data_IF_680016415739
#
_entry.id   IF_680016415739
#
_cell.length_a   1.000
_cell.length_b   1.000
_cell.length_c   1.000
_cell.angle_alpha   90.00
_cell.angle_beta   90.00
_cell.angle_gamma   90.00
#
_symmetry.space_group_name_H-M   'P 1'
#
loop_
_entity.id
_entity.type
_entity.pdbx_description
1 polymer ?
#
# COMPACT_ATOMS: atom_id res chain seq x y z
N UNK A 1 8.35 39.77 36.46
CA UNK A 1 10.42 39.84 36.37
C UNK A 1 10.62 39.15 36.50
N UNK A 2 11.50 37.90 35.63
CA UNK A 2 12.27 38.10 34.42
C UNK A 2 12.10 37.30 33.38
N UNK A 3 12.46 37.39 32.10
CA UNK A 3 12.11 36.57 30.71
C UNK A 3 13.29 35.66 30.81
N UNK A 4 13.36 34.60 30.07
CA UNK A 4 14.72 34.17 29.76
C UNK A 4 13.96 33.93 28.43
N UNK A 5 15.27 34.65 27.33
CA UNK A 5 14.50 34.50 26.01
C UNK A 5 15.38 32.94 25.53
N UNK A 6 15.01 31.89 24.49
CA UNK A 6 15.80 30.71 24.04
C UNK A 6 16.60 31.77 22.41
N UNK A 7 17.70 31.63 22.62
CA UNK A 7 18.75 31.69 21.69
C UNK A 7 17.89 31.52 19.83
N UNK A 8 17.82 32.28 19.18
CA UNK A 8 17.76 31.82 17.43
C UNK A 8 18.84 32.33 16.93
N UNK A 9 19.40 31.12 16.80
CA UNK A 9 20.81 30.92 15.36
C UNK A 9 21.33 29.66 15.04
N UNK A 10 20.46 29.66 14.16
CA UNK A 10 21.19 28.91 12.98
C UNK A 10 19.84 28.92 11.34
N UNK A 11 20.19 30.39 11.03
CA UNK A 11 19.80 30.55 9.42
C UNK A 11 20.14 29.69 9.13
N UNK A 12 19.49 28.84 7.88
CA UNK A 12 18.33 29.28 6.65
C UNK A 12 19.36 30.13 5.65
N UNK A 13 19.99 29.24 5.07
CA UNK A 13 20.24 30.24 3.89
C UNK A 13 19.97 29.26 2.43
N UNK A 14 18.82 29.68 1.56
CA UNK A 14 18.56 28.88 -0.01
C UNK A 14 16.82 28.41 0.56
N UNK A 15 16.13 29.11 0.00
CA UNK A 15 14.47 28.75 -0.58
C UNK A 15 14.23 29.91 -0.75
N UNK A 16 13.98 31.27 -1.28
CA UNK A 16 13.28 32.28 -1.47
C UNK A 16 13.26 32.54 -2.77
N UNK A 17 11.86 32.03 -3.67
CA UNK A 17 12.00 31.69 -5.35
C UNK A 17 10.71 31.50 -5.92
N UNK A 18 9.91 30.85 -4.98
CA UNK A 18 8.38 29.77 -5.30
C UNK A 18 7.19 30.73 -5.31
N UNK A 19 7.14 31.97 -5.79
CA UNK A 19 5.75 33.26 -5.93
C UNK A 19 5.68 33.86 -6.36
N UNK A 20 5.16 33.65 -8.26
CA UNK A 20 5.11 34.39 -9.22
C UNK A 20 4.66 33.62 -9.96
N UNK A 21 3.20 33.37 -11.00
CA UNK A 21 2.44 34.82 -11.72
C UNK A 21 1.17 33.31 -12.23
N UNK A 22 0.46 34.29 -11.95
CA UNK A 22 -1.04 33.91 -12.00
C UNK A 22 -1.87 33.87 -13.88
N UNK A 23 -0.78 34.89 -14.40
CA UNK A 23 -1.94 35.10 -15.77
C UNK A 23 -1.75 34.02 -16.99
N UNK A 24 -0.52 33.46 -17.01
CA UNK A 24 -0.36 32.36 -18.40
C UNK A 24 -1.52 31.06 -18.15
N UNK A 25 -2.23 30.66 -17.28
CA UNK A 25 -2.68 29.68 -17.52
C UNK A 25 -4.14 30.05 -17.81
N UNK A 26 -4.75 31.47 -18.21
CA UNK A 26 -6.09 31.96 -18.75
C UNK A 26 -5.97 31.91 -20.17
N UNK A 27 -5.08 31.66 -20.76
CA UNK A 27 -4.78 32.10 -22.30
C UNK A 27 -4.85 30.34 -22.91
N UNK A 28 -4.57 29.31 -22.38
CA UNK A 28 -4.29 28.00 -22.66
C UNK A 28 -5.95 27.57 -22.76
N UNK A 29 -6.90 27.86 -22.06
CA UNK A 29 -8.24 27.49 -21.27
C UNK A 29 -9.01 28.09 -22.71
N UNK A 30 -9.06 28.71 -23.36
CA UNK A 30 -9.86 30.11 -24.01
C UNK A 30 -9.24 29.30 -25.63
N UNK A 31 -8.51 28.80 -25.79
CA UNK A 31 -8.38 27.86 -26.86
C UNK A 31 -9.03 26.72 -27.46
N UNK A 32 -8.64 26.05 -26.58
CA UNK A 32 -9.40 24.80 -26.53
C UNK A 32 -10.73 24.59 -26.75
N UNK A 33 -11.76 25.67 -26.12
CA UNK A 33 -13.00 25.90 -25.58
C UNK A 33 -13.54 25.85 -27.28
N UNK A 34 -12.77 26.82 -27.78
CA UNK A 34 -13.32 27.01 -29.44
C UNK A 34 -13.37 25.50 -30.52
N UNK A 35 -12.30 24.60 -29.52
CA UNK A 35 -12.34 23.91 -31.11
C UNK A 35 -13.21 22.70 -31.07
N UNK A 36 -13.72 22.57 -29.69
CA UNK A 36 -14.74 21.69 -29.22
C UNK A 36 -15.85 21.66 -29.86
N UNK A 37 -16.48 23.43 -29.41
CA UNK A 37 -17.29 23.52 -30.60
C UNK A 37 -17.77 22.79 -32.22
N UNK A 38 -16.85 22.99 -32.35
CA UNK A 38 -16.58 22.92 -33.98
C UNK A 38 -16.79 21.01 -34.72
N UNK A 39 -16.51 20.34 -33.36
CA UNK A 39 -16.51 18.50 -33.33
C UNK A 39 -18.46 18.23 -33.24
N UNK A 40 -18.63 18.86 -32.36
CA UNK A 40 -19.91 19.11 -32.16
C UNK A 40 -21.45 19.08 -32.95
N UNK A 41 -20.56 20.33 -33.75
CA UNK A 41 -21.59 20.83 -34.55
C UNK A 41 -21.63 19.53 -36.18
N UNK A 42 -20.37 19.24 -36.33
CA UNK A 42 -20.23 18.15 -37.25
C UNK A 42 -20.85 16.80 -37.42
N UNK A 43 -20.83 15.94 -35.83
CA UNK A 43 -21.42 15.16 -35.38
C UNK A 43 -23.11 15.38 -35.65
N UNK A 44 -23.52 16.67 -35.36
CA UNK A 44 -25.27 16.91 -35.38
C UNK A 44 -25.67 16.72 -36.62
N UNK A 45 -25.01 17.12 -37.96
CA UNK A 45 -24.70 17.42 -38.64
C UNK A 45 -25.35 15.80 -39.69
N UNK A 46 -23.75 14.86 -39.08
CA UNK A 46 -23.61 13.59 -39.81
C UNK A 46 -24.85 12.73 -38.87
N UNK A 47 -25.56 12.56 -38.34
CA UNK A 47 -26.53 11.91 -37.79
C UNK A 47 -27.77 12.55 -38.25
N UNK A 48 -27.97 13.43 -38.45
CA UNK A 48 -29.10 14.50 -39.10
C UNK A 48 -30.09 13.31 -40.28
N UNK A 49 -29.23 12.90 -41.58
CA UNK A 49 -30.16 11.90 -42.46
C UNK A 49 -30.60 10.52 -41.44
N UNK A 50 -29.81 10.04 -40.96
CA UNK A 50 -30.39 9.12 -39.97
C UNK A 50 -31.49 8.92 -38.89
N UNK A 51 -31.91 10.19 -38.34
CA UNK A 51 -32.73 10.59 -37.26
C UNK A 51 -33.87 10.82 -38.29
N UNK A 52 -33.57 11.60 -39.66
CA UNK A 52 -34.62 12.62 -40.12
C UNK A 52 -35.49 11.35 -41.13
N UNK A 53 -34.96 10.43 -40.92
CA UNK A 53 -35.96 9.02 -41.80
C UNK A 53 -35.84 7.94 -40.74
N UNK A 54 -36.09 8.19 -39.30
CA UNK A 54 -36.56 7.96 -38.22
C UNK A 54 -37.53 8.37 -37.72
N UNK A 55 -38.82 7.24 -37.76
CA UNK A 55 -40.15 7.43 -37.56
C UNK A 55 -40.48 8.45 -36.02
N UNK A 56 -39.36 8.10 -34.46
CA UNK A 56 -39.31 8.49 -33.15
C UNK A 56 -38.84 9.63 -33.21
N UNK A 57 -38.49 10.26 -34.89
CA UNK A 57 -37.81 11.38 -34.35
C UNK A 57 -38.98 12.71 -34.02
N UNK A 58 -38.72 13.44 -32.69
CA UNK A 58 -39.46 14.45 -32.50
C UNK A 58 -39.93 15.36 -33.74
N UNK A 59 -40.98 15.84 -33.42
CA UNK A 59 -41.06 17.20 -34.71
C UNK A 59 -41.24 18.22 -34.89
N UNK A 60 -40.49 18.95 -33.48
CA UNK A 60 -40.24 20.00 -33.40
C UNK A 60 -38.46 19.66 -33.28
N UNK A 61 -37.53 18.61 -33.01
CA UNK A 61 -36.85 18.34 -33.09
C UNK A 61 -35.46 19.30 -33.74
N UNK A 62 -36.03 19.80 -34.93
CA UNK A 62 -35.03 21.05 -35.78
C UNK A 62 -34.96 21.73 -35.08
N UNK A 63 -36.17 22.86 -34.10
CA UNK A 63 -36.11 24.14 -33.71
C UNK A 63 -35.45 24.13 -32.31
N UNK A 64 -34.80 22.72 -31.64
CA UNK A 64 -34.24 22.54 -30.56
C UNK A 64 -32.25 22.85 -30.57
N UNK A 65 -32.05 23.51 -29.54
CA UNK A 65 -30.85 23.82 -29.80
C UNK A 65 -29.80 22.85 -29.74
N UNK A 66 -28.68 22.79 -30.40
CA UNK A 66 -27.45 21.92 -30.55
C UNK A 66 -27.29 21.22 -29.27
N UNK A 67 -26.89 21.72 -28.61
CA UNK A 67 -26.86 20.63 -27.04
C UNK A 67 -28.59 19.66 -27.02
N UNK A 68 -29.46 20.25 -27.25
CA UNK A 68 -30.86 19.82 -26.58
C UNK A 68 -31.06 18.19 -27.86
N UNK A 69 -30.43 18.68 -29.07
CA UNK A 69 -30.01 17.67 -29.99
C UNK A 69 -29.20 16.80 -29.87
N UNK A 70 -28.03 16.99 -29.61
CA UNK A 70 -27.11 16.24 -29.23
C UNK A 70 -27.36 15.09 -27.85
N UNK A 71 -27.95 15.85 -26.96
CA UNK A 71 -28.68 15.01 -25.53
C UNK A 71 -29.65 14.04 -26.22
N UNK A 72 -30.45 14.23 -26.87
CA UNK A 72 -31.38 13.69 -26.92
C UNK A 72 -31.37 12.64 -28.31
N UNK A 73 -29.91 12.72 -29.32
CA UNK A 73 -29.49 11.85 -29.99
C UNK A 73 -28.78 10.55 -28.95
N UNK A 74 -28.19 11.09 -27.91
CA UNK A 74 -27.38 9.87 -27.08
C UNK A 74 -28.38 8.80 -25.97
N UNK A 75 -29.60 9.88 -25.49
CA UNK A 75 -30.38 8.89 -24.73
C UNK A 75 -31.16 8.10 -25.36
N UNK A 76 -31.53 8.81 -26.54
CA UNK A 76 -32.29 7.62 -27.65
C UNK A 76 -31.22 6.78 -28.78
N UNK A 77 -30.23 6.78 -28.83
CA UNK A 77 -29.56 6.18 -29.45
C UNK A 77 -29.78 4.62 -29.55
N UNK A 78 -30.14 3.84 -28.75
CA UNK A 78 -30.56 2.84 -29.59
C UNK A 78 -32.09 2.64 -30.43
N UNK A 79 -32.94 3.60 -30.24
CA UNK A 79 -34.01 3.80 -30.92
C UNK A 79 -33.24 4.31 -32.30
N UNK A 80 -32.49 5.17 -32.52
CA UNK A 80 -31.75 5.36 -33.80
C UNK A 80 -30.65 4.40 -34.56
N UNK A 81 -30.18 2.99 -33.62
CA UNK A 81 -29.38 2.57 -34.59
C UNK A 81 -29.59 1.53 -33.54
N UNK A 82 -30.49 0.74 -33.55
CA UNK A 82 -30.93 -0.80 -32.86
C UNK A 82 -29.61 -1.49 -32.56
N UNK A 83 -29.33 -2.32 -34.11
CA UNK A 83 -28.55 -3.06 -33.97
C UNK A 83 -27.10 -2.74 -32.91
N UNK A 84 -26.81 -1.83 -32.09
CA UNK A 84 -26.09 -1.16 -31.23
C UNK A 84 -26.26 -2.13 -30.31
N UNK A 85 -25.32 -3.32 -29.27
CA UNK A 85 -25.58 -3.78 -28.03
C UNK A 85 -25.49 -3.27 -27.35
N UNK A 86 -26.61 -3.64 -26.47
CA UNK A 86 -26.80 -2.76 -24.55
C UNK A 86 -25.87 -2.54 -24.15
N UNK A 87 -24.51 -3.01 -23.92
CA UNK A 87 -23.65 -3.20 -23.50
C UNK A 87 -22.19 -1.60 -23.89
N UNK A 88 -22.78 -1.45 -24.94
CA UNK A 88 -21.75 -0.48 -25.60
C UNK A 88 -22.29 0.63 -26.17
N UNK A 89 -23.35 1.05 -25.38
CA UNK A 89 -24.34 2.17 -25.55
C UNK A 89 -22.95 3.73 -25.29
N UNK A 90 -22.58 3.41 -24.22
CA UNK A 90 -21.62 4.37 -23.83
C UNK A 90 -20.35 5.05 -24.51
N UNK A 91 -19.96 4.18 -25.33
CA UNK A 91 -19.43 4.75 -26.57
C UNK A 91 -19.59 5.43 -27.43
N UNK A 92 -20.85 5.51 -27.71
CA UNK A 92 -21.32 6.53 -28.52
C UNK A 92 -21.63 8.06 -28.20
N UNK A 93 -21.62 7.98 -26.76
CA UNK A 93 -21.82 9.14 -25.77
C UNK A 93 -20.63 9.62 -25.78
N UNK A 94 -19.40 8.81 -25.65
CA UNK A 94 -18.32 9.57 -25.13
C UNK A 94 -17.46 10.18 -25.91
N UNK A 95 -17.70 10.31 -27.70
CA UNK A 95 -17.20 11.08 -28.69
C UNK A 95 -17.39 12.30 -28.53
N UNK A 96 -18.21 12.92 -28.22
CA UNK A 96 -19.02 14.28 -27.97
C UNK A 96 -18.37 15.22 -27.15
N UNK A 97 -17.59 14.58 -26.51
CA UNK A 97 -17.55 15.52 -25.07
C UNK A 97 -15.72 15.80 -25.29
N UNK A 98 -15.04 16.76 -24.74
CA UNK A 98 -13.54 17.43 -24.57
C UNK A 98 -12.67 16.64 -24.37
N UNK A 99 -10.86 16.57 -24.65
CA UNK A 99 -9.79 15.93 -24.84
C UNK A 99 -9.54 15.77 -23.42
N UNK A 100 -9.43 16.84 -22.57
CA UNK A 100 -9.24 17.00 -21.03
C UNK A 100 -10.88 17.26 -20.77
N UNK A 101 -11.48 16.19 -19.98
CA UNK A 101 -12.87 16.35 -19.83
C UNK A 101 -13.02 16.98 -18.43
N UNK A 102 -12.06 17.53 -17.92
CA UNK A 102 -12.00 18.19 -16.32
C UNK A 102 -11.59 16.95 -15.39
N UNK A 103 -10.77 16.03 -16.21
CA UNK A 103 -10.01 14.81 -15.47
C UNK A 103 -8.65 14.69 -15.74
N UNK A 104 -7.92 14.92 -15.04
CA UNK A 104 -6.95 14.56 -13.82
C UNK A 104 -6.77 12.93 -14.52
N UNK A 105 -4.98 13.06 -14.76
CA UNK A 105 -3.63 12.27 -14.68
C UNK A 105 -4.03 10.61 -14.87
N UNK A 106 -4.99 10.27 -14.75
CA UNK A 106 -5.49 8.74 -15.01
C UNK A 106 -5.27 7.95 -16.83
N UNK A 107 -5.38 9.14 -17.53
CA UNK A 107 -5.75 8.71 -18.92
C UNK A 107 -4.02 8.64 -19.69
N UNK A 108 -3.97 7.42 -20.17
CA UNK A 108 -2.16 7.20 -20.92
C UNK A 108 -2.63 7.18 -22.56
N UNK A 109 -1.49 7.68 -23.02
CA UNK A 109 -1.69 7.64 -24.32
C UNK A 109 -0.96 6.55 -25.01
N UNK A 110 -1.31 6.63 -26.64
CA UNK A 110 -1.00 5.61 -27.21
C UNK A 110 0.42 5.56 -28.34
N UNK A 111 1.19 6.23 -27.50
CA UNK A 111 2.79 5.96 -27.77
C UNK A 111 3.49 5.38 -26.96
N UNK A 112 3.05 4.75 -25.57
CA UNK A 112 3.25 4.37 -24.61
C UNK A 112 4.24 2.92 -24.76
N UNK A 113 5.07 2.95 -24.70
CA UNK A 113 6.27 1.70 -24.94
C UNK A 113 6.19 0.84 -23.27
N UNK A 114 5.63 -0.44 -23.37
CA UNK A 114 4.80 -1.20 -22.64
C UNK A 114 6.65 -2.21 -21.57
N UNK A 115 7.65 -2.39 -22.15
CA UNK A 115 8.51 -2.53 -21.62
C UNK A 115 9.59 -1.70 -20.72
N UNK A 116 9.57 -0.57 -20.72
CA UNK A 116 9.39 1.26 -20.28
C UNK A 116 8.94 0.71 -18.88
N UNK A 117 8.16 0.35 -18.65
CA UNK A 117 6.91 0.45 -18.08
C UNK A 117 6.80 -0.38 -16.65
N UNK A 118 7.42 -0.94 -16.29
CA UNK A 118 7.51 -2.02 -15.09
C UNK A 118 8.01 -2.01 -13.59
N UNK A 119 8.01 -0.75 -13.06
CA UNK A 119 8.27 -0.55 -11.54
C UNK A 119 7.22 0.20 -10.68
N UNK A 120 7.69 -0.85 -8.99
CA UNK A 120 6.47 -0.50 -8.64
C UNK A 120 7.26 0.33 -6.65
N UNK A 121 6.64 -0.14 -6.40
CA UNK A 121 6.19 0.31 -4.73
C UNK A 121 7.45 0.60 -4.10
N UNK A 122 8.66 0.21 -4.07
CA UNK A 122 9.58 0.40 -3.53
C UNK A 122 10.60 1.40 -3.62
N UNK A 123 10.60 2.00 -5.22
CA UNK A 123 11.21 3.04 -5.31
C UNK A 123 11.06 4.51 -4.51
N UNK A 124 9.88 4.45 -3.88
CA UNK A 124 9.81 5.76 -2.80
C UNK A 124 10.42 5.44 -1.41
N UNK A 125 10.09 4.03 -1.48
CA UNK A 125 11.11 4.17 -0.19
C UNK A 125 13.03 4.02 -0.24
N UNK A 126 13.73 3.65 -1.45
CA UNK A 126 15.20 4.09 -1.87
C UNK A 126 15.30 5.66 -2.34
N UNK A 127 14.06 5.95 -2.97
CA UNK A 127 14.68 7.19 -3.21
C UNK A 127 14.87 8.17 -2.15
N UNK A 128 14.20 7.83 -0.94
CA UNK A 128 13.83 8.73 0.47
C UNK A 128 15.28 8.81 1.59
N UNK A 129 16.19 7.22 0.45
CA UNK A 129 17.66 6.75 1.49
C UNK A 129 17.75 6.82 2.35
N UNK A 130 16.49 6.93 3.48
CA UNK A 130 16.57 6.48 5.09
C UNK A 130 16.03 5.04 5.18
N UNK A 131 16.30 4.07 4.26
CA UNK A 131 16.21 2.36 4.40
C UNK A 131 17.26 1.07 4.33
N UNK A 132 18.14 1.68 2.93
CA UNK A 132 19.02 0.73 1.80
C UNK A 132 20.27 0.10 3.36
N UNK A 133 20.19 0.64 4.21
CA UNK A 133 21.10 -0.16 5.36
C UNK A 133 20.19 -0.38 6.65
N UNK A 134 21.06 -1.69 7.08
CA UNK A 134 20.27 -2.26 8.36
C UNK A 134 19.56 -1.35 9.45
N UNK A 135 20.98 -0.43 9.68
CA UNK A 135 20.62 0.54 10.43
C UNK A 135 19.87 1.80 10.12
N UNK A 136 19.82 2.30 8.71
CA UNK A 136 18.85 3.25 8.72
C UNK A 136 17.41 2.93 8.48
N UNK A 137 16.97 1.43 7.96
CA UNK A 137 16.36 0.37 7.92
C UNK A 137 15.72 0.95 9.69
N UNK A 138 15.88 0.39 10.84
CA UNK A 138 15.96 0.53 11.99
C UNK A 138 15.28 1.53 12.56
N UNK A 139 16.20 2.68 12.25
CA UNK A 139 16.09 4.06 12.62
C UNK A 139 14.26 4.31 12.10
N UNK A 140 13.68 3.86 11.10
CA UNK A 140 12.61 4.64 9.73
C UNK A 140 11.75 3.80 10.83
N UNK A 141 12.19 2.14 10.32
CA UNK A 141 10.78 1.65 10.96
C UNK A 141 10.19 1.57 12.98
N UNK A 142 11.55 1.56 13.49
CA UNK A 142 10.65 2.21 14.74
C UNK A 142 10.11 4.06 14.53
N UNK A 143 10.48 4.93 14.19
CA UNK A 143 9.75 5.98 14.28
C UNK A 143 8.28 5.53 13.94
N UNK A 144 8.28 4.64 12.55
CA UNK A 144 6.98 4.40 11.85
C UNK A 144 6.24 3.34 13.30
N UNK A 145 6.71 2.71 13.92
CA UNK A 145 6.47 1.88 14.82
C UNK A 145 5.11 2.51 16.08
N UNK A 146 6.13 3.87 16.46
CA UNK A 146 5.97 5.19 17.36
C UNK A 146 4.54 6.08 16.85
N UNK A 147 4.95 5.96 16.08
CA UNK A 147 3.29 6.74 14.84
C UNK A 147 2.25 6.17 15.01
N UNK A 148 2.02 4.55 14.67
CA UNK A 148 1.30 3.92 14.42
C UNK A 148 0.77 3.68 16.31
N UNK A 149 1.83 3.27 17.10
CA UNK A 149 1.44 3.30 18.74
C UNK A 149 0.62 4.22 19.12
N UNK A 150 1.05 5.50 18.50
CA UNK A 150 0.30 6.72 19.14
C UNK A 150 -0.98 6.93 19.08
N UNK A 151 -1.66 6.51 17.23
CA UNK A 151 -2.30 6.68 16.43
C UNK A 151 -3.48 5.33 17.21
N UNK A 152 -2.56 4.52 17.46
CA UNK A 152 -3.88 3.45 18.17
C UNK A 152 -4.08 3.30 19.40
N UNK A 153 -3.26 4.70 20.48
CA UNK A 153 -3.87 4.32 21.68
C UNK A 153 -3.98 5.70 22.07
N UNK A 154 -4.10 6.93 21.47
CA UNK A 154 -4.37 8.02 21.42
C UNK A 154 -5.58 8.64 20.70
N UNK A 155 -6.17 10.17 20.85
CA UNK A 155 -7.10 10.10 19.71
C UNK A 155 -6.15 10.94 18.46
N UNK A 156 -6.72 10.32 17.46
CA UNK A 156 -6.12 11.20 16.45
C UNK A 156 -7.03 12.33 15.30
N UNK A 157 -8.09 12.57 16.41
CA UNK A 157 -9.00 13.38 15.49
C UNK A 157 -8.86 15.14 16.20
N UNK A 158 -8.39 14.63 17.45
CA UNK A 158 -8.42 16.39 18.40
C UNK A 158 -7.12 16.97 18.07
N UNK A 159 -7.65 18.30 17.45
CA UNK A 159 -6.47 19.25 17.26
C UNK A 159 -5.70 19.28 18.36
N UNK A 160 -4.06 18.93 18.07
CA UNK A 160 -3.01 19.28 19.39
C UNK A 160 -3.02 18.15 20.52
N UNK A 161 -3.60 17.00 20.04
CA UNK A 161 -3.17 15.61 20.82
C UNK A 161 -1.62 15.46 19.73
N UNK A 162 -0.68 14.52 20.56
CA UNK A 162 0.03 13.73 20.23
C UNK A 162 -0.31 12.94 18.43
N UNK A 163 -1.13 12.22 18.67
CA UNK A 163 -1.25 11.57 17.90
C UNK A 163 -1.86 11.93 15.92
N UNK A 164 -2.51 13.50 16.70
CA UNK A 164 -3.26 14.32 15.56
C UNK A 164 -1.88 15.00 14.55
N UNK A 165 -0.93 15.24 15.51
CA UNK A 165 0.32 16.18 15.08
C UNK A 165 1.26 15.25 14.51
N UNK A 166 1.48 13.83 15.03
CA UNK A 166 1.87 12.28 14.17
C UNK A 166 1.43 12.58 13.03
N UNK A 167 -0.01 12.17 12.99
CA UNK A 167 -0.40 12.22 11.43
C UNK A 167 -0.23 13.55 10.52
N UNK A 168 -0.54 14.96 11.06
CA UNK A 168 -0.05 15.95 10.24
C UNK A 168 1.48 15.50 9.55
N UNK A 169 2.08 15.30 10.91
CA UNK A 169 3.56 15.37 10.46
C UNK A 169 3.53 14.23 9.40
N UNK A 170 3.06 13.03 9.13
CA UNK A 170 3.49 11.61 8.40
C UNK A 170 2.76 12.30 6.85
N UNK A 171 1.84 13.21 6.93
CA UNK A 171 0.80 13.63 5.32
C UNK A 171 1.83 14.35 4.97
N UNK A 172 2.48 15.53 6.13
CA UNK A 172 3.63 16.08 4.91
C UNK A 172 4.56 15.41 4.74
N UNK A 173 5.83 14.65 5.03
CA UNK A 173 6.11 13.70 4.73
C UNK A 173 5.78 12.86 3.41
N UNK A 174 4.65 12.60 3.17
CA UNK A 174 4.23 11.93 1.85
C UNK A 174 3.94 12.95 0.85
N UNK A 175 3.27 13.81 1.45
CA UNK A 175 3.18 15.38 0.28
C UNK A 175 4.51 15.91 -0.54
N UNK A 176 5.45 15.36 0.75
CA UNK A 176 7.25 15.99 0.27
C UNK A 176 7.80 14.74 -0.55
N UNK A 177 7.69 13.54 -0.55
CA UNK A 177 7.94 12.53 -1.52
C UNK A 177 7.05 12.47 -2.49
N UNK A 178 6.18 13.29 -2.54
CA UNK A 178 5.23 12.74 -4.20
C UNK A 178 5.87 14.31 -4.38
N UNK A 179 5.67 15.10 -4.57
CA UNK A 179 6.50 16.28 -4.81
C UNK A 179 7.39 15.97 -5.32
N UNK A 180 8.77 15.69 -4.59
CA UNK A 180 9.78 15.32 -5.14
C UNK A 180 9.83 14.34 -6.37
N UNK A 181 8.92 13.09 -6.19
CA UNK A 181 9.02 12.09 -7.41
C UNK A 181 8.02 12.91 -8.25
N UNK A 182 7.44 13.84 -8.51
CA UNK A 182 6.43 14.13 -9.69
C UNK A 182 7.61 15.70 -10.39
N UNK A 183 8.31 16.02 -9.60
CA UNK A 183 9.34 16.98 -10.13
C UNK A 183 10.55 16.28 -10.86
N UNK A 184 10.21 15.02 -10.84
CA UNK A 184 11.62 13.87 -11.39
C UNK A 184 10.76 12.95 -12.58
N UNK A 185 11.45 13.27 -13.45
CA UNK A 185 11.00 12.16 -15.19
C UNK A 185 11.54 10.52 -14.64
N UNK A 186 11.06 9.79 -15.23
CA UNK A 186 10.84 8.19 -14.91
C UNK A 186 12.62 8.23 -14.25
N UNK A 187 13.00 8.49 -15.93
CA UNK A 187 14.75 7.52 -15.75
C UNK A 187 15.37 8.40 -14.80
N UNK A 188 15.47 9.30 -14.23
CA UNK A 188 16.06 9.96 -12.72
C UNK A 188 15.44 9.60 -11.77
N UNK A 189 14.24 9.23 -11.83
CA UNK A 189 14.09 8.05 -10.44
C UNK A 189 14.36 6.39 -10.46
N UNK A 190 14.49 5.76 -11.72
CA UNK A 190 14.92 5.15 -11.97
C UNK A 190 16.59 4.94 -11.83
N UNK A 191 17.29 5.64 -12.12
CA UNK A 191 18.53 6.04 -11.54
C UNK A 191 19.24 6.42 -10.28
N UNK A 192 18.22 7.22 -9.70
CA UNK A 192 18.05 7.52 -7.94
C UNK A 192 17.49 6.25 -7.42
N UNK A 193 16.73 5.40 -7.74
CA UNK A 193 16.39 3.95 -7.42
C UNK A 193 17.04 2.78 -7.38
N UNK A 194 18.30 2.53 -8.16
CA UNK A 194 19.29 1.77 -8.08
C UNK A 194 20.22 2.05 -7.47
N UNK A 195 20.39 0.28 -6.57
CA UNK A 195 21.03 0.20 -5.33
C UNK A 195 22.51 -0.23 -6.19
N UNK A 196 23.47 0.54 -5.74
CA UNK A 196 25.33 0.09 -6.19
C UNK A 196 25.53 -1.30 -5.63
N UNK A 197 25.77 -2.31 -5.89
CA UNK A 197 25.85 -3.90 -5.04
C UNK A 197 24.68 -4.19 -4.33
N UNK A 198 23.66 -4.36 -4.94
CA UNK A 198 22.66 -4.87 -3.80
C UNK A 198 23.11 -5.82 -3.37
N UNK A 199 22.74 -6.05 -1.71
CA UNK A 199 22.48 -7.07 -0.42
C UNK A 199 21.15 -8.57 -1.18
N UNK A 200 21.93 -9.35 -2.56
CA UNK A 200 20.52 -9.81 -3.00
C UNK A 200 21.37 -11.38 -3.21
N UNK A 201 22.23 -12.01 -1.93
CA UNK A 201 22.94 -13.46 -2.05
C UNK A 201 21.92 -14.70 -3.00
N UNK A 202 20.46 -14.28 -2.19
CA UNK A 202 19.35 -15.27 -2.29
C UNK A 202 18.54 -15.20 -3.45
N UNK A 203 18.72 -14.46 -4.14
CA UNK A 203 17.64 -13.97 -5.65
C UNK A 203 17.77 -15.00 -6.37
N UNK A 204 18.64 -15.74 -7.15
CA UNK A 204 18.71 -16.72 -8.20
C UNK A 204 17.59 -17.90 -7.32
N UNK A 205 18.10 -18.63 -6.29
CA UNK A 205 17.16 -19.44 -5.32
C UNK A 205 15.91 -18.72 -5.41
N UNK A 206 15.60 -17.63 -4.85
CA UNK A 206 14.38 -16.81 -4.70
C UNK A 206 13.41 -16.73 -6.02
N UNK A 207 14.37 -16.45 -7.23
CA UNK A 207 13.78 -16.38 -8.63
C UNK A 207 13.14 -17.45 -8.59
N UNK A 208 13.51 -18.45 -8.64
CA UNK A 208 13.46 -20.19 -9.18
C UNK A 208 12.28 -20.49 -8.12
N UNK A 209 12.09 -20.38 -6.99
CA UNK A 209 11.26 -20.74 -6.40
C UNK A 209 10.10 -19.49 -6.74
N UNK A 210 9.87 -18.42 -6.55
CA UNK A 210 8.82 -17.64 -7.24
C UNK A 210 8.69 -18.04 -8.76
N UNK A 211 8.91 -19.24 -9.46
CA UNK A 211 8.57 -18.84 -10.82
C UNK A 211 7.25 -19.47 -11.19
N UNK A 212 6.75 -20.15 -10.15
CA UNK A 212 5.27 -20.76 -10.35
C UNK A 212 4.49 -19.22 -9.89
N UNK A 213 4.77 -18.40 -9.75
CA UNK A 213 3.53 -17.42 -9.92
C UNK A 213 3.57 -17.08 -10.79
N UNK A 214 2.33 -16.04 -11.08
CA UNK A 214 2.01 -15.16 -12.47
C UNK A 214 3.00 -14.39 -12.95
N UNK A 215 3.27 -13.92 -13.91
CA UNK A 215 3.81 -12.85 -14.25
C UNK A 215 2.32 -11.41 -14.03
N UNK A 216 3.23 -10.32 -13.64
CA UNK A 216 2.23 -9.06 -13.75
C UNK A 216 1.77 -8.86 -15.19
N UNK A 217 0.46 -9.26 -15.46
CA UNK A 217 -0.16 -8.92 -16.37
C UNK A 217 -1.40 -7.94 -16.82
N UNK A 218 -1.95 -7.88 -17.73
CA UNK A 218 -3.40 -6.93 -17.90
C UNK A 218 -4.36 -8.32 -18.00
N UNK A 219 -3.95 -9.41 -18.33
CA UNK A 219 -5.00 -10.31 -18.29
C UNK A 219 -5.22 -11.13 -17.16
N UNK A 220 -4.10 -10.81 -15.70
CA UNK A 220 -4.22 -11.21 -15.02
C UNK A 220 -4.67 -10.23 -13.59
N UNK A 221 -4.64 -9.37 -14.43
CA UNK A 221 -5.34 -8.15 -13.62
C UNK A 221 -4.61 -7.29 -12.53
N UNK A 222 -3.51 -6.79 -13.52
CA UNK A 222 -2.00 -6.27 -13.00
C UNK A 222 -2.41 -5.04 -13.98
N UNK A 223 -3.59 -4.48 -14.03
CA UNK A 223 -3.87 -2.87 -14.50
C UNK A 223 -2.48 -1.71 -14.76
N UNK A 224 -2.21 -1.99 -13.40
CA UNK A 224 -1.29 -1.14 -12.92
C UNK A 224 0.39 -1.26 -13.80
N UNK A 225 0.61 -2.39 -14.30
CA UNK A 225 1.32 -2.84 -15.43
C UNK A 225 0.94 -2.22 -17.16
N UNK A 226 -0.27 -1.64 -16.91
CA UNK A 226 -0.65 -0.24 -18.11
C UNK A 226 -0.60 1.14 -17.74
N UNK A 227 -0.32 0.96 -16.16
CA UNK A 227 -0.45 2.92 -15.59
C UNK A 227 0.87 2.58 -14.59
N UNK A 228 1.88 3.72 -15.20
CA UNK A 228 2.83 4.08 -14.18
C UNK A 228 2.93 5.65 -14.13
N UNK A 229 2.71 5.95 -12.64
CA UNK A 229 2.21 7.13 -11.58
C UNK A 229 3.71 7.79 -11.46
N UNK A 230 3.91 9.27 -11.84
CA UNK A 230 5.12 9.74 -10.54
C UNK A 230 4.38 9.90 -9.66
N UNK A 231 5.18 9.85 -8.61
CA UNK A 231 5.10 10.33 -7.39
C UNK A 231 3.99 8.83 -6.84
N UNK A 232 4.01 9.30 -5.63
CA UNK A 232 2.79 8.36 -4.44
C UNK A 232 1.56 8.71 -4.82
N UNK A 233 0.64 7.70 -5.40
CA UNK A 233 -0.56 7.88 -5.67
C UNK A 233 -1.85 7.11 -4.63
N UNK A 234 -3.06 7.62 -4.74
CA UNK A 234 -4.39 6.78 -4.14
C UNK A 234 -4.02 5.39 -3.79
N UNK A 235 -3.62 4.24 -4.95
CA UNK A 235 -3.17 3.14 -5.25
C UNK A 235 -2.28 2.41 -4.24
N UNK A 236 -1.19 2.98 -3.98
CA UNK A 236 -0.03 2.79 -3.14
C UNK A 236 -0.36 3.10 -1.66
N UNK A 237 -1.11 4.66 -1.69
CA UNK A 237 -1.37 4.19 -0.40
C UNK A 237 -2.76 3.19 0.57
N UNK A 238 -3.41 2.85 -0.82
CA UNK A 238 -4.30 2.21 -0.26
C UNK A 238 -3.84 0.65 -0.13
N UNK A 239 -2.43 0.28 -1.32
CA UNK A 239 -2.02 -0.95 -1.16
C UNK A 239 -1.22 -0.90 0.10
N UNK A 240 -0.35 0.12 1.07
CA UNK A 240 0.01 0.17 1.99
C UNK A 240 -1.07 0.43 3.24
N UNK A 241 -2.21 0.54 3.13
CA UNK A 241 -2.54 0.37 4.39
C UNK A 241 -3.39 -0.98 4.17
N UNK A 242 -3.13 -2.00 2.92
CA UNK A 242 -3.51 -3.61 3.14
C UNK A 242 -2.27 -3.87 3.82
N UNK A 243 -0.71 -3.17 3.38
CA UNK A 243 0.49 -4.29 3.69
C UNK A 243 0.42 -3.99 5.31
N UNK A 244 0.03 -3.15 5.80
CA UNK A 244 -0.26 -3.13 7.76
C UNK A 244 -1.59 -4.37 8.03
N UNK A 245 -2.48 -4.12 7.47
CA UNK A 245 -3.73 -5.13 7.76
C UNK A 245 -4.60 -6.26 7.10
N UNK A 246 -3.90 -6.67 5.96
CA UNK A 246 -4.37 -7.34 5.21
C UNK A 246 -3.90 -9.12 5.60
N UNK A 247 -2.67 -8.96 5.97
CA UNK A 247 -2.41 -10.45 6.23
C UNK A 247 -2.63 -10.66 8.09
N UNK A 248 -3.53 -9.42 8.74
CA UNK A 248 -3.63 -9.84 10.00
C UNK A 248 -5.19 -9.89 9.86
N UNK A 249 -5.71 -9.91 8.45
CA UNK A 249 -7.19 -10.09 8.59
C UNK A 249 -7.84 -11.13 7.94
N UNK A 250 -6.62 -11.47 7.09
CA UNK A 250 -7.08 -12.95 6.57
C UNK A 250 -6.12 -14.29 7.52
N UNK A 251 -5.28 -13.95 8.25
CA UNK A 251 -4.43 -14.83 8.80
C UNK A 251 -4.43 -14.49 10.42
N UNK A 252 -4.95 -14.42 10.86
CA UNK A 252 -5.26 -13.63 12.62
C UNK A 252 -4.60 -14.52 13.68
N UNK A 253 -5.00 -15.66 13.26
CA UNK A 253 -4.51 -17.05 14.37
C UNK A 253 -3.32 -17.51 13.96
N UNK A 254 -2.49 -17.16 12.62
CA UNK A 254 -0.91 -17.27 12.70
C UNK A 254 0.01 -16.04 13.27
N UNK A 255 -1.40 -14.79 14.00
CA UNK A 255 -0.25 -13.90 14.23
C UNK A 255 -0.85 -13.85 15.73
N UNK A 256 -1.31 -14.96 16.16
CA UNK A 256 -2.01 -15.20 17.90
C UNK A 256 -3.42 -14.30 17.74
N UNK A 257 -3.57 -13.50 17.08
CA UNK A 257 -5.25 -13.16 17.37
C UNK A 257 -6.08 -13.84 16.68
N UNK A 258 -6.83 -13.71 17.84
CA UNK A 258 -7.99 -14.32 18.22
C UNK A 258 -9.09 -13.93 18.85
N UNK A 259 -10.54 -12.75 18.20
CA UNK A 259 -11.33 -11.76 18.06
C UNK A 259 -12.25 -12.06 17.62
N UNK A 260 -13.54 -11.29 17.60
CA UNK A 260 -14.45 -11.48 16.73
C UNK A 260 -15.12 -10.55 15.74
N UNK A 261 -15.69 -10.98 14.87
CA UNK A 261 -15.35 -10.52 13.99
C UNK A 261 -15.79 -9.06 13.94
N UNK A 262 -16.74 -9.18 14.69
CA UNK A 262 -17.31 -7.30 15.44
C UNK A 262 -15.71 -6.50 15.75
N UNK A 263 -14.90 -7.42 16.50
CA UNK A 263 -13.68 -6.70 16.82
C UNK A 263 -13.07 -6.67 15.82
N UNK A 264 -12.54 -7.51 14.43
CA UNK A 264 -12.01 -7.41 13.86
C UNK A 264 -12.64 -6.17 12.41
N UNK A 265 -13.81 -5.97 12.40
CA UNK A 265 -14.51 -5.04 11.83
C UNK A 265 -14.20 -3.50 12.07
N UNK A 266 -14.37 -3.55 13.84
CA UNK A 266 -13.61 -2.36 14.92
C UNK A 266 -12.19 -2.31 13.94
N UNK A 267 -11.42 -2.97 13.97
CA UNK A 267 -9.93 -2.85 13.65
C UNK A 267 -10.12 -2.55 12.43
N UNK A 268 -10.71 -3.05 11.40
CA UNK A 268 -10.85 -2.26 9.85
C UNK A 268 -11.53 -0.95 9.74
N UNK A 269 -12.32 -0.54 10.70
CA UNK A 269 -12.79 1.07 10.65
C UNK A 269 -12.11 1.54 11.44
N UNK A 270 -10.82 1.49 12.37
CA UNK A 270 -10.00 2.18 12.79
C UNK A 270 -8.94 2.81 11.96
N UNK A 271 -8.74 1.49 10.96
CA UNK A 271 -7.86 1.68 9.81
C UNK A 271 -8.62 2.61 8.90
N UNK A 272 -9.77 2.35 8.82
CA UNK A 272 -10.23 3.61 7.63
C UNK A 272 -10.16 4.34 7.84
N UNK A 273 -10.81 4.77 9.36
CA UNK A 273 -10.28 6.36 9.58
C UNK A 273 -8.87 6.78 9.61
N UNK A 274 -7.55 6.28 10.10
CA UNK A 274 -6.63 6.72 9.80
C UNK A 274 -5.84 6.38 8.18
N UNK A 275 -6.45 6.06 7.12
CA UNK A 275 -6.43 6.47 6.01
C UNK A 275 -7.21 7.38 5.34
N UNK A 276 -8.41 7.89 5.92
CA UNK A 276 -8.97 9.17 5.28
C UNK A 276 -8.31 10.07 5.83
N UNK A 277 -7.68 10.19 7.38
CA UNK A 277 -6.51 11.15 8.01
C UNK A 277 -5.39 11.40 7.30
N UNK A 278 -5.00 10.30 6.74
CA UNK A 278 -3.80 10.56 5.71
C UNK A 278 -3.67 11.14 4.45
N UNK A 279 -4.78 11.00 4.27
CA UNK A 279 -5.39 11.89 2.66
C UNK A 279 -6.37 10.71 1.79
N UNK A 280 -6.03 9.42 2.48
CA UNK A 280 -6.95 8.88 1.14
C UNK A 280 -8.28 8.64 1.03
N UNK A 281 -8.96 9.06 -0.13
CA UNK A 281 -10.04 8.77 -0.83
C UNK A 281 -10.99 8.15 0.00
N UNK A 282 -12.29 8.51 0.56
CA UNK A 282 -13.22 7.24 0.73
C UNK A 282 -13.83 5.89 -0.08
N UNK A 283 -13.74 6.48 -1.59
CA UNK A 283 -13.87 5.72 -2.71
C UNK A 283 -12.62 4.55 -3.21
N UNK A 284 -11.49 5.11 -2.52
CA UNK A 284 -10.35 4.17 -2.76
C UNK A 284 -9.47 3.65 -1.21
N UNK A 285 -10.23 4.04 -0.49
CA UNK A 285 -9.64 3.48 1.32
C UNK A 285 -10.15 1.67 1.13
N UNK A 286 -9.00 1.21 1.29
CA UNK A 286 -8.75 0.05 1.31
C UNK A 286 -9.79 -0.92 2.51
N UNK A 287 -10.46 -0.22 3.69
CA UNK A 287 -11.07 -0.30 4.46
C UNK A 287 -12.30 -0.22 4.49
N UNK A 288 -13.04 0.15 3.13
CA UNK A 288 -13.92 0.67 2.87
C UNK A 288 -15.28 -0.59 2.77
N UNK A 289 -16.42 -0.31 3.35
CA UNK A 289 -17.39 -1.63 2.89
C UNK A 289 -17.52 -2.56 4.15
N UNK A 290 -18.46 -3.42 4.40
CA UNK A 290 -18.43 -4.66 5.01
C UNK A 290 -17.27 -5.30 5.31
N UNK A 291 -17.04 -6.07 6.78
CA UNK A 291 -15.50 -6.79 7.10
C UNK A 291 -15.43 -8.32 5.34
N UNK A 292 -16.30 -9.00 5.29
CA UNK A 292 -16.75 -9.39 4.60
C UNK A 292 -16.02 -8.70 2.73
N UNK A 293 -16.37 -7.69 1.98
CA UNK A 293 -15.93 -7.46 1.53
C UNK A 293 -14.28 -7.00 1.20
N UNK A 294 -13.85 -6.41 2.43
CA UNK A 294 -12.60 -6.08 2.74
C UNK A 294 -11.94 -7.60 2.86
N UNK A 295 -12.31 -8.55 3.56
CA UNK A 295 -11.33 -9.76 3.55
C UNK A 295 -11.82 -10.25 1.99
N UNK A 296 -12.47 -10.14 1.39
CA UNK A 296 -12.38 -10.74 -0.35
C UNK A 296 -11.96 -9.93 -0.63
N UNK A 297 -11.45 -8.53 -1.37
CA UNK A 297 -10.99 -7.16 -1.48
C UNK A 297 -9.33 -7.73 -1.38
N UNK A 298 -8.69 -8.37 0.11
CA UNK A 298 -7.75 -8.34 0.52
C UNK A 298 -7.03 -10.25 -0.15
N UNK A 299 -8.06 -11.21 -0.23
CA UNK A 299 -7.62 -11.92 -1.77
C UNK A 299 -7.37 -11.90 -2.85
N UNK A 300 -8.13 -11.24 -2.78
CA UNK A 300 -8.34 -10.48 -4.65
C UNK A 300 -6.86 -9.79 -4.99
N UNK A 301 -6.34 -9.13 -4.11
CA UNK A 301 -4.93 -8.14 -4.34
C UNK A 301 -3.77 -9.31 -3.63
N UNK A 302 -4.07 -10.43 -2.87
CA UNK A 302 -2.56 -10.95 -3.03
C UNK A 302 -2.82 -12.06 -4.25
N UNK A 303 -4.00 -12.65 -4.81
CA UNK A 303 -3.89 -12.78 -5.89
C UNK A 303 -3.58 -12.63 -7.51
N UNK A 304 -3.70 -11.56 -7.00
CA UNK A 304 -4.03 -10.55 -8.81
C UNK A 304 -2.33 -10.36 -8.60
N UNK A 305 -2.29 -9.05 -7.56
CA UNK A 305 -1.17 -8.34 -7.23
C UNK A 305 0.01 -8.88 -6.63
N UNK A 306 -0.10 -9.01 -5.55
CA UNK A 306 1.07 -9.60 -4.55
C UNK A 306 2.02 -10.79 -4.93
N UNK A 307 1.40 -11.64 -5.81
CA UNK A 307 1.85 -13.31 -6.36
C UNK A 307 2.36 -12.46 -7.58
N UNK A 308 1.74 -11.93 -8.30
CA UNK A 308 2.21 -11.45 -9.19
C UNK A 308 3.52 -10.66 -9.32
N UNK A 309 3.42 -9.36 -8.31
CA UNK A 309 5.07 -8.58 -7.81
C UNK A 309 5.84 -10.01 -7.58
N UNK A 310 5.54 -10.66 -6.78
CA UNK A 310 6.95 -11.52 -6.19
C UNK A 310 7.69 -12.26 -7.34
N UNK A 311 6.86 -12.61 -8.11
CA UNK A 311 6.86 -12.97 -9.54
C UNK A 311 8.95 -12.51 -10.11
N UNK A 312 9.21 -11.15 -9.71
CA UNK A 312 9.92 -10.61 -10.48
C UNK A 312 11.48 -10.56 -9.42
N UNK A 313 11.17 -10.55 -7.99
CA UNK A 313 12.36 -11.02 -7.44
C UNK A 313 13.49 -9.90 -7.89
N UNK A 314 12.96 -8.25 -7.76
CA UNK A 314 14.20 -7.50 -8.29
C UNK A 314 15.61 -7.64 -7.00
N UNK A 315 16.74 -7.46 -7.34
CA UNK A 315 17.69 -7.02 -6.68
C UNK A 315 17.54 -6.12 -5.62
N UNK A 316 17.00 -5.27 -5.86
CA UNK A 316 16.63 -4.30 -4.93
C UNK A 316 15.83 -4.25 -4.05
N UNK A 317 14.65 -5.35 -4.03
CA UNK A 317 13.95 -5.63 -3.64
C UNK A 317 14.27 -6.66 -2.43
N UNK A 318 15.29 -7.74 -3.02
CA UNK A 318 15.81 -8.29 -1.76
C UNK A 318 16.68 -7.62 -0.60
N UNK A 319 17.25 -6.63 -1.24
CA UNK A 319 18.34 -6.32 -0.57
C UNK A 319 17.42 -4.85 0.50
N UNK A 320 16.68 -4.29 -0.12
CA UNK A 320 15.37 -3.43 1.03
C UNK A 320 14.94 -4.59 1.98
N UNK A 321 14.31 -5.94 1.72
CA UNK A 321 13.75 -6.47 2.44
C UNK A 321 14.92 -7.27 3.89
N UNK A 322 16.06 -7.46 3.19
CA UNK A 322 17.20 -7.70 3.91
C UNK A 322 17.30 -6.55 5.07
N UNK A 323 17.59 -5.56 4.72
CA UNK A 323 17.54 -4.32 5.41
C UNK A 323 16.33 -4.14 6.70
N UNK A 324 15.25 -4.40 6.00
CA UNK A 324 14.31 -4.12 6.97
C UNK A 324 14.53 -5.37 8.45
N UNK A 325 15.05 -6.76 7.95
CA UNK A 325 14.72 -7.85 8.63
C UNK A 325 15.80 -8.07 9.62
N UNK A 326 17.00 -7.36 8.93
CA UNK A 326 18.29 -7.13 9.98
C UNK A 326 18.30 -6.38 11.08
N UNK A 327 17.84 -4.27 10.43
CA UNK A 327 17.49 -3.90 11.59
C UNK A 327 16.28 -4.20 12.04
N UNK A 328 15.36 -5.06 11.92
CA UNK A 328 14.30 -5.48 13.08
C UNK A 328 15.01 -6.16 13.97
N UNK A 329 16.02 -7.12 13.93
CA UNK A 329 16.86 -8.07 14.05
C UNK A 329 17.58 -7.48 15.60
N UNK A 330 17.71 -5.88 15.82
CA UNK A 330 18.25 -5.14 16.45
C UNK A 330 17.26 -5.34 18.12
N UNK A 331 16.22 -5.62 17.83
CA UNK A 331 15.19 -5.42 18.81
C UNK A 331 14.33 -7.14 18.83
N UNK A 332 14.02 -7.72 17.90
CA UNK A 332 13.55 -9.25 17.77
C UNK A 332 14.12 -9.69 17.32
N UNK A 333 15.31 -10.55 17.29
CA UNK A 333 16.49 -11.26 17.22
C UNK A 333 15.88 -12.77 16.55
N UNK A 334 14.50 -13.07 16.85
CA UNK A 334 14.38 -13.82 16.63
C UNK A 334 13.88 -14.82 15.04
N UNK A 335 13.81 -14.07 14.00
CA UNK A 335 13.61 -14.32 12.75
C UNK A 335 14.50 -13.43 11.87
N UNK A 336 15.31 -14.63 11.30
CA UNK A 336 16.48 -14.22 9.78
C UNK A 336 15.30 -13.93 8.42
N UNK A 337 16.31 -13.38 7.38
CA UNK A 337 15.35 -12.81 6.24
C UNK A 337 14.63 -14.40 5.76
N UNK A 338 15.22 -15.49 5.59
CA UNK A 338 14.81 -16.61 5.22
C UNK A 338 13.55 -17.07 6.17
N UNK A 339 13.63 -16.83 7.19
CA UNK A 339 12.53 -17.23 8.11
C UNK A 339 11.60 -16.73 7.85
N UNK A 340 11.75 -15.38 7.72
CA UNK A 340 10.94 -14.90 7.57
C UNK A 340 9.82 -14.56 5.82
N UNK A 341 10.80 -14.63 5.07
CA UNK A 341 10.42 -14.66 3.62
C UNK A 341 9.20 -16.17 3.84
N UNK A 342 9.93 -17.25 4.38
CA UNK A 342 8.91 -18.47 4.06
C UNK A 342 8.05 -18.37 4.87
N UNK A 343 7.76 -17.64 6.12
CA UNK A 343 6.82 -17.55 7.02
C UNK A 343 5.74 -16.82 6.17
N UNK A 344 6.25 -15.76 5.21
CA UNK A 344 5.55 -15.03 4.44
C UNK A 344 4.82 -15.67 2.99
N UNK A 345 5.87 -16.31 3.04
CA UNK A 345 5.32 -17.34 1.52
C UNK A 345 4.20 -18.11 1.43
N UNK A 346 4.16 -18.68 3.22
CA UNK A 346 3.41 -19.97 3.49
C UNK A 346 2.23 -19.04 3.81
N UNK A 347 2.05 -17.83 3.91
CA UNK A 347 0.83 -17.24 4.49
C UNK A 347 0.29 -17.31 2.78
N UNK A 348 1.40 -16.96 1.46
CA UNK A 348 0.23 -16.44 0.43
C UNK A 348 0.12 -17.62 -0.45
N UNK A 349 0.54 -19.46 0.49
CA UNK A 349 0.53 -20.63 -0.26
C UNK A 349 1.24 -20.38 -1.37
N UNK A 350 2.98 -20.06 -1.44
CA UNK A 350 3.51 -20.11 -2.81
C UNK A 350 4.99 -21.12 -1.92
N UNK A 351 4.70 -22.07 -2.67
CA UNK A 351 5.98 -23.31 -2.24
C UNK A 351 7.46 -22.43 -2.52
N UNK A 352 8.41 -22.63 -1.49
CA UNK A 352 9.82 -22.19 -1.32
C UNK A 352 11.15 -23.43 -0.89
N UNK A 353 10.84 -24.55 -1.55
CA UNK A 353 11.38 -25.59 -1.81
C UNK A 353 13.04 -25.16 -1.90
N UNK A 354 13.53 -24.65 -2.43
CA UNK A 354 15.00 -24.49 -2.48
C UNK A 354 15.64 -23.09 -1.67
N UNK A 355 14.63 -22.58 -1.44
CA UNK A 355 14.81 -21.02 0.13
C UNK A 355 14.86 -22.42 1.27
N UNK A 356 13.92 -22.95 1.60
CA UNK A 356 14.49 -24.64 2.65
C UNK A 356 15.07 -24.86 2.61
N UNK A 357 15.71 -25.79 1.62
CA UNK A 357 16.84 -26.45 1.95
C UNK A 357 18.34 -25.98 2.28
N UNK A 358 18.25 -24.43 1.46
CA UNK A 358 19.09 -23.59 2.36
C UNK A 358 19.15 -22.76 4.06
N UNK A 359 18.11 -23.27 4.35
CA UNK A 359 17.97 -22.96 5.99
C UNK A 359 19.32 -24.00 6.64
N UNK A 360 20.30 -23.23 7.79
CA UNK A 360 20.96 -23.81 8.87
C UNK A 360 20.04 -24.82 9.80
N UNK A 361 20.42 -25.86 10.22
CA UNK A 361 19.69 -26.78 11.29
C UNK A 361 19.20 -25.72 12.57
N UNK A 362 20.12 -24.77 12.91
CA UNK A 362 19.40 -24.09 14.01
C UNK A 362 17.89 -23.17 13.35
N UNK A 363 18.48 -22.82 12.19
CA UNK A 363 16.97 -21.88 11.24
C UNK A 363 15.70 -22.68 11.34
N UNK A 364 15.93 -23.89 10.55
CA UNK A 364 15.09 -24.90 10.96
C UNK A 364 14.39 -25.45 12.08
N UNK A 365 15.22 -25.15 13.19
CA UNK A 365 14.99 -25.44 14.12
C UNK A 365 13.74 -24.34 14.65
N UNK A 366 14.17 -23.42 14.80
CA UNK A 366 13.68 -21.87 14.97
C UNK A 366 12.27 -21.87 14.07
N UNK A 367 12.39 -22.36 13.04
CA UNK A 367 11.18 -21.82 12.34
C UNK A 367 9.97 -22.92 12.96
N UNK A 368 10.49 -24.29 13.04
CA UNK A 368 9.29 -25.19 13.65
C UNK A 368 8.99 -24.83 15.15
N UNK A 369 9.71 -24.15 15.97
CA UNK A 369 9.48 -23.62 17.32
C UNK A 369 7.88 -22.61 16.87
N UNK A 370 8.79 -21.74 16.28
CA UNK A 370 7.19 -20.34 15.85
C UNK A 370 6.43 -21.41 15.15
N UNK A 371 6.61 -22.04 14.40
CA UNK A 371 4.96 -22.62 13.48
C UNK A 371 4.03 -24.03 15.10
N UNK A 372 4.77 -24.20 15.88
CA UNK A 372 4.71 -25.13 17.13
C UNK A 372 3.95 -24.49 17.53
N UNK A 373 4.53 -23.12 18.62
CA UNK A 373 4.10 -22.14 19.22
C UNK A 373 2.40 -21.64 18.68
N UNK A 374 2.45 -21.67 18.09
CA UNK A 374 1.10 -21.42 16.70
C UNK A 374 -0.01 -22.30 16.64
N UNK A 375 0.86 -23.42 16.85
CA UNK A 375 -0.28 -24.74 17.20
C UNK A 375 -0.74 -25.15 18.41
N UNK A 376 0.03 -24.96 19.46
CA UNK A 376 -0.10 -24.83 20.59
C UNK A 376 -1.08 -24.02 21.26
N UNK A 377 -1.19 -22.53 20.57
CA UNK A 377 -2.10 -21.69 20.68
C UNK A 377 -3.53 -22.28 20.23
N UNK A 378 -3.74 -22.46 19.08
CA UNK A 378 -4.70 -23.30 18.05
C UNK A 378 -4.75 -24.08 18.70
N UNK A 379 -3.85 -25.25 19.61
CA UNK A 379 -4.60 -26.24 20.48
C UNK A 379 -5.48 -25.82 21.76
N UNK A 380 -5.01 -25.02 22.53
CA UNK A 380 -5.31 -24.36 23.31
C UNK A 380 -7.17 -24.15 23.18
N UNK A 381 -7.15 -23.72 21.86
CA UNK A 381 -8.33 -23.01 21.46
C UNK A 381 -9.65 -24.33 20.68
N UNK A 382 -8.88 -25.03 19.88
CA UNK A 382 -9.27 -26.19 19.69
C UNK A 382 -10.23 -27.04 21.13
N UNK A 383 -9.46 -26.82 22.28
CA UNK A 383 -9.72 -27.65 23.76
C UNK A 383 -10.68 -26.72 24.60
N UNK A 384 -11.34 -25.57 23.73
CA UNK A 384 -12.50 -24.66 24.40
C UNK A 384 -13.82 -25.20 23.08
N UNK A 385 -13.34 -25.99 22.55
CA UNK A 385 -15.08 -26.58 22.19
C UNK A 385 -15.57 -27.45 22.51
N UNK A 386 -16.86 -27.26 22.89
CA UNK A 386 -17.44 -28.45 23.58
C UNK A 386 -17.64 -30.25 23.52
N UNK A 387 -16.83 -30.14 22.47
CA UNK A 387 -16.71 -31.65 22.01
C UNK A 387 -15.44 -32.32 22.66
N UNK A 388 -14.20 -31.26 23.18
CA UNK A 388 -13.07 -31.58 23.60
C UNK A 388 -13.52 -31.22 25.26
N UNK A 389 -14.02 -30.58 25.50
CA UNK A 389 -14.37 -30.29 27.22
C UNK A 389 -15.38 -31.77 27.52
N UNK A 390 -15.93 -32.34 26.95
CA UNK A 390 -16.41 -33.86 27.41
C UNK A 390 -15.74 -34.64 27.19
N UNK A 391 -14.75 -34.74 25.66
CA UNK A 391 -13.65 -35.99 26.41
C UNK A 391 -12.83 -35.79 27.13
N UNK A 392 -12.19 -34.72 28.06
CA UNK A 392 -11.40 -34.42 28.74
C UNK A 392 -12.07 -34.71 30.10
N UNK A 393 -12.99 -34.32 30.40
CA UNK A 393 -14.02 -34.56 31.85
C UNK A 393 -14.04 -36.60 31.75
N UNK A 394 -14.03 -37.18 30.88
CA UNK A 394 -14.10 -38.36 31.36
C UNK A 394 -12.52 -39.24 31.16
N UNK A 395 -11.71 -38.67 30.92
CA UNK A 395 -10.61 -39.15 30.87
C UNK A 395 -9.46 -38.57 31.88
N UNK A 396 -9.61 -38.05 32.48
CA UNK A 396 -9.20 -37.08 33.80
C UNK A 396 -10.24 -37.10 35.14
N UNK A 397 -10.88 -37.90 35.41
CA UNK A 397 -11.65 -37.84 37.32
C UNK A 397 -10.56 -37.51 38.21
N UNK A 398 -9.99 -35.85 37.63
CA UNK A 398 -9.60 -35.10 39.08
C UNK A 398 -9.31 -33.79 38.93
N UNK A 399 -10.08 -32.84 39.60
CA UNK A 399 -10.00 -31.31 40.20
C UNK A 399 -9.66 -30.18 38.90
N UNK A 400 -10.68 -30.09 38.86
CA UNK A 400 -11.08 -28.48 38.42
C UNK A 400 -9.96 -27.45 39.08
N UNK A 401 -9.67 -26.13 38.41
CA UNK A 401 -8.96 -25.29 39.15
C UNK A 401 -7.72 -24.27 38.39
N UNK A 402 -7.33 -24.96 37.00
CA UNK A 402 -6.31 -23.79 36.30
C UNK A 402 -7.03 -23.01 35.18
N UNK A 403 -7.72 -21.97 35.61
CA UNK A 403 -8.58 -21.35 34.64
C UNK A 403 -7.27 -20.80 33.44
N UNK A 404 -7.34 -21.42 32.56
CA UNK A 404 -6.36 -20.89 31.13
C UNK A 404 -6.78 -20.10 30.46
N UNK A 405 -8.23 -19.47 30.57
CA UNK A 405 -8.34 -17.98 30.20
C UNK A 405 -7.07 -16.99 31.31
N UNK A 406 -6.71 -16.94 32.66
CA UNK A 406 -6.32 -16.29 33.26
C UNK A 406 -4.64 -16.65 32.66
N UNK A 407 -4.17 -17.66 32.46
CA UNK A 407 -2.88 -18.11 32.50
C UNK A 407 -2.60 -17.19 30.67
N UNK A 408 -3.86 -17.76 29.76
CA UNK A 408 -3.18 -16.53 28.19
C UNK A 408 -3.13 -15.42 28.63
N UNK A 409 -4.38 -14.69 29.71
CA UNK A 409 -4.21 -13.40 29.85
C UNK A 409 -2.96 -13.08 30.40
N UNK A 410 -2.49 -13.83 31.29
CA UNK A 410 -0.86 -13.14 32.20
C UNK A 410 -0.13 -13.58 31.23
N UNK A 411 0.32 -14.18 30.35
CA UNK A 411 1.20 -14.70 28.92
C UNK A 411 1.30 -13.33 28.10
N UNK A 412 0.02 -13.32 27.82
CA UNK A 412 -0.16 -12.22 27.09
C UNK A 412 0.49 -10.57 27.34
N UNK A 413 -0.13 -10.40 28.99
CA UNK A 413 0.46 -9.52 29.89
C UNK A 413 2.27 -9.64 29.53
N UNK A 414 2.39 -10.48 30.00
CA UNK A 414 3.97 -10.40 29.97
C UNK A 414 4.51 -10.06 28.65
N UNK A 415 4.06 -10.79 27.65
CA UNK A 415 4.61 -10.76 26.36
C UNK A 415 4.13 -9.10 25.90
N UNK A 416 3.28 -8.23 25.77
CA UNK A 416 2.88 -6.71 25.57
C UNK A 416 3.78 -6.46 26.99
N UNK A 417 3.76 -6.84 28.10
CA UNK A 417 5.13 -5.67 29.10
C UNK A 417 6.59 -5.59 28.29
N UNK A 418 7.00 -6.64 27.99
CA UNK A 418 8.21 -7.32 27.21
C UNK A 418 8.05 -6.42 26.26
N UNK A 419 7.35 -6.65 24.84
CA UNK A 419 7.48 -5.57 24.01
C UNK A 419 7.76 -4.18 24.17
N UNK A 420 6.64 -3.83 24.93
CA UNK A 420 6.51 -2.17 25.55
C UNK A 420 7.49 -1.88 26.27
N UNK A 421 8.51 -2.65 27.12
CA UNK A 421 9.70 -2.28 27.60
C UNK A 421 10.88 -2.24 26.95
N UNK A 422 11.09 -3.36 25.60
CA UNK A 422 12.17 -3.32 24.63
C UNK A 422 11.91 -1.87 23.73
N UNK A 423 10.58 -1.59 23.58
CA UNK A 423 9.89 -0.15 22.76
C UNK A 423 10.36 0.89 23.05
N UNK A 424 10.33 1.04 24.05
CA UNK A 424 10.83 2.08 24.80
C UNK A 424 12.41 2.32 25.59
N UNK A 425 12.94 0.99 25.54
CA UNK A 425 14.97 1.15 25.57
C UNK A 425 15.24 1.75 23.83
N UNK A 426 14.39 1.58 23.17
CA UNK A 426 15.14 1.40 21.79
C UNK A 426 14.87 3.22 21.34
N UNK A 427 13.93 3.81 22.08
CA UNK A 427 13.47 5.07 21.73
C UNK A 427 14.21 5.94 22.22
N UNK A 428 14.84 5.51 23.40
CA UNK A 428 16.00 6.02 24.88
C UNK A 428 17.59 5.43 24.21
N UNK A 429 17.74 4.40 23.69
CA UNK A 429 19.10 4.29 22.92
C UNK A 429 19.98 5.45 22.85
N UNK A 430 21.64 5.52 24.28
CA UNK A 430 22.19 6.17 23.86
C UNK A 430 22.82 6.48 22.91
N UNK A 431 23.75 7.61 22.62
CA UNK A 431 24.72 7.70 21.47
C UNK A 431 25.87 6.39 21.12
N UNK A 432 25.93 5.87 21.76
CA UNK A 432 27.16 5.07 21.86
C UNK A 432 26.37 3.67 21.38
N UNK A 433 25.09 3.08 21.92
CA UNK A 433 24.39 2.27 21.46
C UNK A 433 23.92 2.23 20.00
N UNK A 434 23.28 3.51 19.58
CA UNK A 434 23.50 3.90 18.13
C UNK A 434 24.82 3.59 17.22
N UNK A 435 25.98 3.87 18.09
CA UNK A 435 27.09 3.65 16.84
C UNK A 435 27.62 2.21 16.77
N UNK A 436 27.32 1.34 18.06
CA UNK A 436 26.99 -0.04 17.87
C UNK A 436 26.66 -0.46 17.05
N UNK A 437 25.30 -0.19 17.02
CA UNK A 437 24.31 -0.76 15.93
C UNK A 437 24.82 0.09 14.41
N UNK A 438 25.16 0.76 14.52
CA UNK A 438 25.62 1.42 13.41
C UNK A 438 26.81 0.38 12.68
N UNK A 439 27.74 0.58 13.25
CA UNK A 439 29.26 -0.41 13.01
C UNK A 439 28.95 -1.98 12.43
N UNK A 440 27.90 -2.62 13.31
CA UNK A 440 27.00 -3.57 13.28
C UNK A 440 26.52 -3.46 11.83
N UNK A 441 25.97 -2.71 11.38
CA UNK A 441 25.44 -2.78 10.05
C UNK A 441 26.18 -2.56 8.79
N UNK A 442 27.42 -1.42 9.31
CA UNK A 442 28.62 -1.54 8.17
C UNK A 442 29.47 -2.65 7.87
N UNK A 443 29.69 -4.22 9.16
CA UNK A 443 30.25 -5.10 8.84
C UNK A 443 28.94 -5.89 8.13
N UNK A 444 27.58 -5.55 7.12
CA UNK A 444 27.07 -5.99 6.44
C UNK A 444 27.13 -5.56 5.37
N UNK A 445 26.72 -4.29 5.17
CA UNK A 445 26.63 -3.58 4.06
C UNK A 445 27.38 -2.39 4.45
N UNK A 446 28.32 -1.63 3.39
CA UNK A 446 29.22 -0.21 3.71
C UNK A 446 28.18 1.14 3.58
N UNK A 447 28.16 2.24 4.45
CA UNK A 447 27.26 3.36 3.61
C UNK A 447 27.61 3.81 2.13
N UNK A 448 26.33 3.98 1.64
CA UNK A 448 26.56 4.60 0.43
C UNK A 448 25.62 5.87 0.16
N UNK A 449 25.83 6.66 -0.44
CA UNK A 449 24.67 7.63 -0.71
C UNK A 449 24.28 7.09 -2.39
N UNK A 450 23.24 7.09 -2.37
CA UNK A 450 22.58 7.26 -4.13
C UNK A 450 22.77 8.34 -4.44
N UNK A 451 23.63 8.94 -5.57
CA UNK A 451 23.85 9.61 -6.09
C UNK A 451 22.35 10.14 -6.96
N UNK A 452 21.75 11.13 -6.58
CA UNK A 452 20.83 12.19 -6.95
C UNK A 452 21.69 13.47 -8.25
N UNK A 453 21.67 13.53 -9.21
CA UNK A 453 22.41 14.31 -10.38
C UNK A 453 21.28 15.13 -10.54
#
# INVERSE_FOLDING_TARGET
MKEIIPSIKNQSNGINGCTKNADENEHYELAEAKNSVKYIKHFVTKMKPIIDQNAAKPKDYDKWTEEEQIKHIIDNIKTYMPSIPQSLLFFISGTLYRGDCGRNSMDKPLWLDMEKFQRGALKPLIFSQKSHTPYLAFKRYLSTICYIKSWMTEDPWTVGTRAYNDIQTVRRMHRAIRLKLCEKDTEEIEMASKIPNPWCPNREIISEDLSSCPYPTIENGCINVLIKLTGLNQADMAATQFAFIGMILLYPQEFGIYVSDEDMAAFCHTWRGLGYLLGIEDQYNFCRGSLKEIKQRSRDFIEVWTKSYLRQALPEWEHMLRCVIEGSSYFMGFFTFKMTLLFLTNLLNIDMPRMRSTLTYYERFKLIISQYMQVVHKMHIIMKTKLSQKMYGYYLGMKENLNLKEVTNIIRSLFNKIVLNTLNQMVNYTPEKEEELHMRSKKKIQDFSIKIK
#
